data_IF_021078756324
#
_entry.id   IF_021078756324
#
_cell.length_a   1.000
_cell.length_b   1.000
_cell.length_c   1.000
_cell.angle_alpha   90.00
_cell.angle_beta   90.00
_cell.angle_gamma   90.00
#
_symmetry.space_group_name_H-M   'P 1'
#
loop_
_entity.id
_entity.type
_entity.pdbx_description
1 polymer ?
#
# COMPACT_ATOMS: atom_id res chain seq x y z
N UNK A 1 -13.82 7.92 -11.50
CA UNK A 1 -12.57 7.39 -11.28
C UNK A 1 -13.28 7.17 -9.41
N UNK A 2 -13.31 5.35 -9.52
CA UNK A 2 -13.64 5.50 -8.10
C UNK A 2 -12.20 5.30 -6.90
N UNK A 3 -12.23 6.50 -5.88
CA UNK A 3 -11.43 6.47 -5.22
C UNK A 3 -11.54 5.34 -3.70
N UNK A 4 -10.95 4.43 -3.92
CA UNK A 4 -9.32 4.41 -3.25
C UNK A 4 -9.10 3.76 -1.73
N UNK A 5 -10.29 3.25 -1.22
CA UNK A 5 -10.16 2.82 -0.07
C UNK A 5 -10.09 0.85 0.29
N UNK A 6 -8.83 1.00 -0.02
CA UNK A 6 -8.09 -0.57 0.58
C UNK A 6 -7.72 -0.36 2.32
N UNK A 7 -8.00 -1.54 2.52
CA UNK A 7 -7.84 -1.82 4.56
C UNK A 7 -6.67 -1.03 4.77
N UNK A 8 -5.59 -0.98 3.69
CA UNK A 8 -3.97 -0.18 4.14
C UNK A 8 -4.63 1.31 4.07
N UNK A 9 -5.16 1.42 2.89
CA UNK A 9 -5.20 3.32 2.94
C UNK A 9 -6.49 3.82 3.99
N UNK A 10 -7.24 2.75 4.56
CA UNK A 10 -7.89 3.56 5.49
C UNK A 10 -7.27 3.07 6.97
N UNK A 11 -6.32 1.89 7.09
CA UNK A 11 -5.49 2.49 8.34
C UNK A 11 -4.67 3.72 8.08
N UNK A 12 -3.85 4.12 7.04
CA UNK A 12 -3.29 5.30 7.24
C UNK A 12 -4.13 6.79 7.43
N UNK A 13 -5.26 6.18 7.24
CA UNK A 13 -6.30 8.07 7.55
C UNK A 13 -6.80 7.67 8.74
N UNK A 14 -6.86 6.36 9.59
CA UNK A 14 -7.39 6.08 10.85
C UNK A 14 -6.15 6.43 11.90
N UNK A 15 -4.80 6.27 11.06
CA UNK A 15 -3.62 6.62 12.32
C UNK A 15 -3.16 7.71 12.04
N UNK A 16 -3.32 8.98 11.00
CA UNK A 16 -3.04 10.29 10.60
C UNK A 16 -3.87 10.27 8.87
N UNK A 17 -4.47 11.39 9.68
CA UNK A 17 -5.41 11.75 8.39
C UNK A 17 -4.40 12.16 7.06
N UNK A 18 -3.20 13.17 7.53
CA UNK A 18 -2.50 14.03 6.89
C UNK A 18 -1.37 13.07 5.87
N UNK A 19 -1.37 11.99 6.52
CA UNK A 19 -0.12 10.76 6.29
C UNK A 19 -1.06 10.08 4.36
N UNK A 20 -2.05 10.05 4.56
CA UNK A 20 -3.17 9.72 3.76
C UNK A 20 -3.48 10.41 2.72
N UNK A 21 -3.60 11.97 3.15
CA UNK A 21 -3.17 13.00 1.90
C UNK A 21 -1.98 12.23 1.59
N UNK A 22 -0.92 12.51 1.74
CA UNK A 22 -0.03 12.63 1.25
C UNK A 22 0.32 11.30 0.25
N UNK A 23 0.33 10.60 0.55
CA UNK A 23 0.60 8.84 -0.17
C UNK A 23 -0.61 8.91 -1.31
N UNK A 24 -2.26 9.00 -0.55
CA UNK A 24 -2.99 8.28 -1.55
C UNK A 24 -3.83 9.55 -2.74
N UNK A 25 -3.52 10.94 -2.09
CA UNK A 25 -4.30 12.51 -2.81
C UNK A 25 -2.96 12.71 -3.58
N UNK A 26 -1.76 13.28 -3.19
CA UNK A 26 -0.85 14.34 -3.19
C UNK A 26 0.44 13.04 -3.85
N UNK A 27 -0.06 12.15 -3.74
CA UNK A 27 0.86 10.92 -4.10
C UNK A 27 2.78 10.94 -4.38
N UNK A 28 2.82 11.99 -3.28
CA UNK A 28 4.33 11.28 -2.46
C UNK A 28 5.47 10.48 -3.08
N UNK A 29 6.51 10.31 -3.49
CA UNK A 29 7.42 9.67 -3.55
C UNK A 29 7.42 8.91 -2.43
N UNK A 30 7.50 7.29 -2.13
CA UNK A 30 7.98 7.35 -0.98
C UNK A 30 9.17 5.85 -0.96
N UNK A 31 9.87 5.94 -0.53
CA UNK A 31 11.40 4.75 -0.53
C UNK A 31 10.75 3.43 -0.62
N UNK A 32 11.50 2.31 -1.41
CA UNK A 32 11.13 1.42 -1.61
C UNK A 32 11.22 0.64 0.22
N UNK A 33 9.84 -0.03 0.36
CA UNK A 33 9.87 -1.00 1.64
C UNK A 33 10.13 -2.34 1.38
N UNK A 34 11.76 -2.61 1.55
CA UNK A 34 12.21 -4.18 1.82
C UNK A 34 11.08 -5.27 1.88
N UNK A 35 10.39 -4.95 2.86
CA UNK A 35 8.72 -6.52 3.39
C UNK A 35 8.16 -5.95 2.46
N UNK A 36 7.09 -4.29 1.59
CA UNK A 36 6.71 -4.81 0.34
C UNK A 36 7.30 -5.61 -0.60
N UNK A 37 8.02 -5.50 -1.07
CA UNK A 37 9.37 -6.14 -2.43
C UNK A 37 9.04 -7.49 -1.87
N UNK A 38 9.69 -7.88 -0.79
CA UNK A 38 9.22 -9.56 0.05
C UNK A 38 8.15 -10.27 0.30
N UNK A 39 6.86 -9.11 0.72
CA UNK A 39 5.67 -9.70 0.33
C UNK A 39 5.01 -10.25 -0.99
N UNK A 40 5.25 -9.38 -1.77
CA UNK A 40 5.06 -9.01 -3.58
C UNK A 40 5.87 -10.55 -4.14
N UNK A 41 7.00 -11.18 -3.88
CA UNK A 41 7.86 -12.22 -4.41
C UNK A 41 7.19 -13.23 -3.97
N UNK A 42 7.24 -13.39 -2.60
CA UNK A 42 6.23 -14.66 -1.72
C UNK A 42 4.57 -15.13 -2.30
N UNK A 43 3.82 -13.77 -2.50
CA UNK A 43 2.42 -14.06 -3.12
C UNK A 43 2.74 -14.38 -4.71
N UNK A 44 3.34 -13.97 -5.49
CA UNK A 44 3.98 -14.63 -6.61
C UNK A 44 4.62 -15.89 -6.48
N UNK A 45 4.96 -16.44 -5.92
CA UNK A 45 5.66 -17.85 -5.55
C UNK A 45 4.54 -18.88 -5.69
N UNK A 46 3.79 -18.57 -4.12
CA UNK A 46 2.56 -19.06 -3.78
C UNK A 46 1.60 -19.53 -5.07
N UNK A 47 1.08 -18.39 -5.60
CA UNK A 47 0.10 -18.23 -6.59
C UNK A 47 0.90 -18.96 -7.96
N UNK A 48 1.75 -19.63 -8.41
CA UNK A 48 2.61 -20.17 -9.05
C UNK A 48 2.30 -21.77 -8.85
N UNK A 49 3.00 -21.90 -7.75
CA UNK A 49 3.16 -23.48 -7.19
C UNK A 49 1.11 -24.14 -6.67
N UNK A 50 0.90 -23.52 -6.07
CA UNK A 50 -0.60 -23.87 -5.73
C UNK A 50 -1.94 -22.70 -6.62
#
# INVERSE_FOLDING_TARGET
MTPALSPSRASDFMQCPLLYRFRVIDRLPEPPSAAAARGTLVHAALERVF
#
